data_IF_772853871812
#
_entry.id   IF_772853871812
#
_cell.length_a   1.000
_cell.length_b   1.000
_cell.length_c   1.000
_cell.angle_alpha   90.00
_cell.angle_beta   90.00
_cell.angle_gamma   90.00
#
_symmetry.space_group_name_H-M   'P 1'
#
loop_
_entity.id
_entity.type
_entity.pdbx_description
1 polymer ?
#
# COMPACT_ATOMS: atom_id res chain seq x y z
N UNK A 1 -9.81 2.83 11.58
CA UNK A 1 -8.61 2.64 12.53
C UNK A 1 -7.25 1.99 11.33
N UNK A 2 -6.16 1.69 12.07
CA UNK A 2 -4.73 0.70 11.72
C UNK A 2 -5.61 -0.52 11.94
N UNK A 3 -6.40 -1.37 13.26
CA UNK A 3 -6.88 -2.40 13.12
C UNK A 3 -7.63 -2.80 12.00
N UNK A 4 -8.66 -1.89 11.77
CA UNK A 4 -9.63 -2.26 10.48
C UNK A 4 -8.94 -2.63 9.10
N UNK A 5 -7.77 -1.55 8.94
CA UNK A 5 -7.39 -1.64 7.41
C UNK A 5 -6.23 -2.80 7.35
N UNK A 6 -5.71 -3.17 8.43
CA UNK A 6 -4.93 -4.35 8.24
C UNK A 6 -6.09 -5.93 8.39
N UNK A 7 -7.38 -5.72 8.92
CA UNK A 7 -8.67 -6.51 8.67
C UNK A 7 -8.94 -6.93 7.32
N UNK A 8 -8.86 -5.75 6.81
CA UNK A 8 -9.71 -5.24 5.43
C UNK A 8 -8.44 -5.90 4.44
N UNK A 9 -7.14 -5.40 4.34
CA UNK A 9 -6.10 -6.04 3.92
C UNK A 9 -5.84 -7.92 4.19
N UNK A 10 -6.39 -7.91 5.10
CA UNK A 10 -6.43 -9.77 5.32
C UNK A 10 -7.75 -10.18 4.51
N UNK A 11 -8.13 -9.60 4.45
CA UNK A 11 -9.69 -10.09 3.60
C UNK A 11 -9.39 -10.08 2.14
N UNK A 12 -8.75 -8.43 1.88
CA UNK A 12 -8.33 -8.61 0.26
C UNK A 12 -7.58 -9.60 -0.22
N UNK A 13 -5.98 -10.33 1.02
CA UNK A 13 -5.23 -11.44 0.77
C UNK A 13 -6.25 -12.59 0.20
N UNK A 14 -7.14 -13.00 0.89
CA UNK A 14 -7.81 -14.27 1.33
C UNK A 14 -8.37 -14.34 -0.03
N UNK A 15 -9.50 -13.05 -0.50
CA UNK A 15 -10.39 -13.05 -1.85
C UNK A 15 -9.02 -12.66 -3.05
N UNK A 16 -7.96 -12.17 -3.13
CA UNK A 16 -6.76 -12.40 -3.95
C UNK A 16 -6.24 -14.13 -4.66
N UNK A 17 -6.05 -15.11 -3.57
CA UNK A 17 -5.46 -15.97 -3.25
C UNK A 17 -7.01 -16.79 -3.62
N UNK A 18 -8.51 -17.17 -3.23
CA UNK A 18 -9.03 -17.60 -3.80
C UNK A 18 -9.47 -17.16 -5.21
N UNK A 19 -9.19 -16.24 -5.79
CA UNK A 19 -9.49 -15.96 -7.22
C UNK A 19 -8.34 -16.24 -8.25
N UNK A 20 -7.14 -16.25 -7.45
CA UNK A 20 -5.90 -17.20 -8.07
C UNK A 20 -6.15 -18.57 -8.26
N UNK A 21 -6.33 -19.22 -7.33
CA UNK A 21 -6.78 -20.45 -7.22
C UNK A 21 -7.74 -20.98 -8.50
N UNK A 22 -8.71 -20.19 -8.14
CA UNK A 22 -9.96 -20.50 -9.40
C UNK A 22 -9.59 -20.25 -11.08
N UNK A 23 -8.52 -19.63 -10.70
CA UNK A 23 -7.70 -19.05 -12.56
C UNK A 23 -6.82 -20.26 -12.58
N UNK A 24 -6.05 -20.76 -11.75
CA UNK A 24 -4.70 -22.02 -11.75
C UNK A 24 -5.84 -23.50 -11.96
N UNK A 25 -7.23 -23.41 -11.81
CA UNK A 25 -7.98 -24.50 -12.19
C UNK A 25 -8.83 -24.45 -13.55
N UNK A 26 -8.51 -23.46 -14.19
CA UNK A 26 -9.53 -23.38 -15.29
C UNK A 26 -10.84 -22.51 -15.33
N UNK A 27 -11.08 -22.02 -14.15
CA UNK A 27 -12.39 -21.21 -14.17
C UNK A 27 -11.84 -20.15 -14.86
N UNK A 28 -12.81 -19.16 -15.75
CA UNK A 28 -12.75 -18.02 -15.93
C UNK A 28 -13.40 -17.46 -15.13
N UNK A 29 -12.92 -16.47 -14.11
CA UNK A 29 -13.64 -15.55 -12.70
C UNK A 29 -15.26 -15.38 -13.13
N UNK A 30 -15.85 -15.30 -11.84
CA UNK A 30 -17.06 -14.91 -12.15
C UNK A 30 -17.13 -13.26 -12.70
N UNK A 31 -17.30 -13.28 -14.02
CA UNK A 31 -17.69 -11.82 -14.69
C UNK A 31 -18.90 -11.09 -13.92
N UNK A 32 -18.88 -9.94 -13.43
CA UNK A 32 -19.55 -8.75 -13.02
C UNK A 32 -21.09 -9.37 -13.51
N UNK A 33 -21.47 -10.41 -13.15
CA UNK A 33 -23.20 -10.96 -13.76
C UNK A 33 -23.65 -11.08 -12.36
N UNK A 34 -23.39 -10.90 -11.48
CA UNK A 34 -24.22 -10.99 -9.68
C UNK A 34 -24.98 -9.38 -9.39
N UNK A 35 -24.48 -8.12 -9.85
CA UNK A 35 -24.37 -7.26 -8.92
C UNK A 35 -24.90 -6.11 -10.36
N UNK A 36 -25.98 -6.57 -11.09
CA UNK A 36 -26.81 -5.24 -11.59
C UNK A 36 -28.61 -5.93 -12.12
N UNK A 37 -29.31 -5.48 -10.77
CA UNK A 37 -30.90 -4.78 -11.69
C UNK A 37 -30.56 -3.81 -11.72
N UNK A 38 -30.56 -3.08 -13.33
CA UNK A 38 -31.42 -2.01 -13.86
C UNK A 38 -30.56 -1.01 -14.44
N UNK A 39 -30.60 -1.55 -15.71
CA UNK A 39 -30.08 0.06 -16.70
C UNK A 39 -29.41 -0.04 -17.28
N UNK A 40 -29.06 0.27 -18.82
CA UNK A 40 -28.44 -0.38 -20.20
C UNK A 40 -27.30 0.07 -20.44
N UNK A 41 -26.36 -0.27 -21.04
CA UNK A 41 -25.01 -0.34 -21.36
C UNK A 41 -24.85 0.60 -22.39
N UNK A 42 -23.62 1.37 -22.53
CA UNK A 42 -22.88 1.37 -23.47
C UNK A 42 -21.53 0.40 -23.49
N UNK A 43 -21.19 -0.63 -24.67
CA UNK A 43 -20.07 -1.60 -24.80
C UNK A 43 -19.00 -0.37 -24.94
N UNK A 44 -18.23 -0.43 -24.26
CA UNK A 44 -16.47 -0.13 -23.95
C UNK A 44 -16.12 -1.27 -23.43
N UNK A 45 -15.14 -2.71 -24.29
CA UNK A 45 -14.68 -3.16 -23.94
C UNK A 45 -13.30 -2.38 -23.35
N UNK A 46 -12.81 -2.21 -22.17
CA UNK A 46 -11.52 -1.93 -21.21
C UNK A 46 -10.87 -3.47 -20.80
N UNK A 47 -10.49 -4.02 -21.52
CA UNK A 47 -9.84 -5.01 -20.62
C UNK A 47 -8.54 -4.32 -19.56
N UNK A 48 -8.78 -4.92 -18.17
CA UNK A 48 -8.10 -4.56 -17.39
C UNK A 48 -6.64 -5.31 -17.76
N UNK A 49 -5.69 -4.53 -16.64
CA UNK A 49 -4.24 -5.13 -16.68
C UNK A 49 -4.38 -6.49 -16.30
N UNK A 50 -5.12 -7.83 -16.59
CA UNK A 50 -5.02 -8.86 -15.56
C UNK A 50 -5.33 -10.23 -16.46
N UNK A 51 -4.93 -10.39 -17.68
CA UNK A 51 -5.21 -11.53 -18.43
C UNK A 51 -3.69 -11.96 -18.89
N UNK A 52 -3.03 -12.96 -18.17
CA UNK A 52 -1.73 -13.68 -18.89
C UNK A 52 -0.49 -13.80 -19.15
N UNK A 53 -0.19 -13.02 -18.20
CA UNK A 53 1.37 -13.31 -18.34
C UNK A 53 2.29 -14.14 -17.95
N UNK A 54 3.64 -14.56 -18.36
CA UNK A 54 4.22 -15.91 -18.32
C UNK A 54 5.37 -15.42 -16.95
N UNK A 55 4.86 -14.37 -16.40
CA UNK A 55 5.42 -13.95 -15.14
C UNK A 55 4.98 -14.19 -13.72
N UNK A 56 5.88 -14.09 -13.07
CA UNK A 56 5.57 -14.14 -11.67
C UNK A 56 4.71 -13.31 -11.06
N UNK A 57 3.21 -13.20 -10.18
CA UNK A 57 2.35 -11.85 -9.91
C UNK A 57 3.17 -11.41 -8.86
N UNK A 58 3.18 -9.76 -9.18
CA UNK A 58 3.74 -8.85 -8.10
C UNK A 58 2.91 -8.15 -7.75
N UNK A 59 2.33 -7.84 -6.31
CA UNK A 59 1.71 -6.87 -5.77
C UNK A 59 2.10 -5.81 -4.28
N UNK A 60 1.61 -4.57 -4.54
CA UNK A 60 2.14 -4.13 -3.27
C UNK A 60 0.56 -3.71 -2.59
N UNK A 61 1.31 -3.83 -0.89
CA UNK A 61 0.31 -3.77 0.37
C UNK A 61 1.07 -2.58 0.81
N UNK A 62 -0.09 -1.83 1.29
CA UNK A 62 0.44 -0.17 1.89
C UNK A 62 -0.65 -0.15 2.96
N UNK A 63 -0.39 -1.12 4.57
CA UNK A 63 -0.81 -0.95 5.59
C UNK A 63 -0.49 0.79 6.42
N UNK A 64 -1.48 1.21 7.17
CA UNK A 64 -1.30 2.68 7.90
C UNK A 64 -0.27 1.75 8.43
N UNK A 65 0.59 2.75 8.96
CA UNK A 65 1.40 2.55 9.75
C UNK A 65 0.73 3.60 11.13
N UNK A 66 0.75 3.10 12.48
CA UNK A 66 0.47 3.15 13.93
C UNK A 66 1.64 4.66 13.73
N UNK A 67 1.23 6.04 13.91
CA UNK A 67 2.20 6.84 14.24
C UNK A 67 2.55 6.43 15.95
N UNK A 68 4.09 6.66 16.00
CA UNK A 68 4.56 6.75 17.62
C UNK A 68 4.34 7.77 17.83
N UNK A 69 4.35 9.10 17.64
CA UNK A 69 4.31 10.57 17.91
C UNK A 69 3.59 10.24 19.57
N UNK A 70 4.17 10.08 20.36
CA UNK A 70 4.36 10.61 21.80
C UNK A 70 3.73 11.70 22.21
N UNK A 71 3.58 12.29 22.24
CA UNK A 71 3.15 13.78 22.54
C UNK A 71 4.48 14.56 22.80
N UNK A 72 4.54 15.66 22.43
CA UNK A 72 5.91 16.17 23.00
C UNK A 72 5.94 16.24 24.87
N UNK A 73 7.00 15.61 25.41
CA UNK A 73 7.66 15.09 26.60
C UNK A 73 7.20 13.96 27.27
N UNK A 74 6.70 12.79 26.06
CA UNK A 74 6.59 11.22 26.90
C UNK A 74 5.04 11.47 27.66
N UNK A 75 4.40 12.29 27.49
CA UNK A 75 3.55 12.79 28.46
C UNK A 75 2.01 12.96 27.58
N UNK A 76 1.50 11.83 26.82
CA UNK A 76 0.56 11.97 26.19
C UNK A 76 -0.28 10.61 25.96
N UNK A 77 -1.67 10.38 26.28
CA UNK A 77 -2.23 8.94 25.94
C UNK A 77 -2.14 8.56 24.71
N UNK A 78 -1.61 7.33 24.31
CA UNK A 78 -1.04 6.63 22.87
C UNK A 78 -2.10 7.33 21.98
N UNK A 79 -1.79 7.77 20.91
CA UNK A 79 -2.83 8.20 19.77
C UNK A 79 -3.57 6.86 19.60
N UNK A 80 -5.08 7.30 19.47
CA UNK A 80 -5.52 6.26 18.98
C UNK A 80 -5.59 5.98 18.18
N UNK A 81 -5.80 4.13 17.89
CA UNK A 81 -5.29 3.53 16.84
C UNK A 81 -6.08 4.41 15.21
N UNK A 82 -5.89 4.91 14.71
CA UNK A 82 -5.46 6.33 13.70
C UNK A 82 -4.86 5.62 12.77
N UNK A 83 -5.60 6.33 11.40
CA UNK A 83 -4.67 6.40 10.34
C UNK A 83 -4.57 7.64 10.06
N UNK A 84 -3.26 7.93 10.42
CA UNK A 84 -2.84 9.46 10.26
C UNK A 84 -1.93 9.71 9.19
N UNK A 85 -1.33 10.94 9.37
CA UNK A 85 -0.49 11.58 8.51
C UNK A 85 0.42 10.99 8.23
N UNK A 86 1.62 9.94 7.59
CA UNK A 86 3.40 9.35 7.95
C UNK A 86 4.06 10.45 7.72
N UNK A 87 4.53 10.54 8.77
CA UNK A 87 5.84 11.39 8.85
C UNK A 87 7.08 10.28 8.86
N UNK A 88 8.40 11.18 8.37
CA UNK A 88 9.52 10.31 8.55
C UNK A 88 9.61 10.24 10.41
N UNK A 89 9.58 11.43 10.38
CA UNK A 89 10.09 11.51 12.18
C UNK A 89 9.29 11.06 12.81
N UNK A 90 8.08 9.67 12.50
CA UNK A 90 7.47 9.19 12.88
C UNK A 90 8.12 8.18 13.35
N UNK A 91 9.55 7.47 13.22
CA UNK A 91 10.18 6.73 13.39
C UNK A 91 11.92 6.90 13.93
N UNK A 92 11.92 7.89 14.46
CA UNK A 92 13.33 8.45 15.20
C UNK A 92 14.67 7.58 15.69
N UNK A 93 14.48 6.33 15.53
CA UNK A 93 14.94 5.06 15.22
C UNK A 93 15.46 4.73 14.12
N UNK A 94 14.76 5.33 13.13
CA UNK A 94 14.96 5.30 11.21
C UNK A 94 14.26 3.45 11.22
N UNK A 95 14.93 2.97 9.98
CA UNK A 95 14.08 1.73 9.81
C UNK A 95 14.09 0.15 10.47
N UNK A 96 14.87 0.13 11.29
CA UNK A 96 14.97 -0.81 12.51
C UNK A 96 13.77 -0.49 13.10
N UNK A 97 13.45 0.64 13.82
CA UNK A 97 12.01 0.85 14.53
C UNK A 97 10.90 0.91 13.67
N UNK A 98 10.85 1.43 12.40
CA UNK A 98 9.98 1.11 11.84
C UNK A 98 9.50 -0.31 11.67
N UNK A 99 10.49 -1.25 11.14
CA UNK A 99 10.50 -2.63 11.19
C UNK A 99 9.64 -2.93 12.31
N UNK A 100 10.31 -3.26 13.36
CA UNK A 100 9.44 -3.35 14.59
C UNK A 100 7.97 -3.18 14.78
N UNK A 101 7.84 -1.87 13.81
CA UNK A 101 6.13 -1.67 13.89
C UNK A 101 5.37 -2.41 12.79
N UNK A 102 6.21 -2.40 12.02
CA UNK A 102 5.34 -3.66 10.57
C UNK A 102 5.40 -4.79 11.28
N UNK A 103 6.55 -5.81 11.33
CA UNK A 103 6.31 -6.34 11.86
C UNK A 103 5.00 -7.38 13.17
N UNK A 104 4.86 -6.45 14.04
CA UNK A 104 3.76 -6.22 14.43
C UNK A 104 2.52 -6.31 13.63
N UNK A 105 1.99 -5.54 12.66
CA UNK A 105 0.97 -5.74 11.61
C UNK A 105 1.44 -6.93 10.74
N UNK A 106 2.47 -7.61 10.51
CA UNK A 106 2.38 -8.45 10.16
C UNK A 106 1.88 -9.73 10.59
N UNK A 107 2.31 -9.93 11.68
CA UNK A 107 1.44 -10.98 12.88
C UNK A 107 0.74 -10.86 12.81
N UNK A 108 -0.22 -10.29 12.28
CA UNK A 108 -1.82 -9.72 12.57
C UNK A 108 -2.55 -10.18 11.38
N UNK A 109 -1.75 -9.63 10.33
CA UNK A 109 -2.28 -9.69 8.75
C UNK A 109 -2.14 -10.98 8.50
N UNK A 110 -1.05 -11.48 8.84
CA UNK A 110 -0.93 -13.34 8.57
C UNK A 110 -1.82 -14.04 9.35
N UNK A 111 -2.00 -13.48 10.42
CA UNK A 111 -3.35 -14.25 11.17
C UNK A 111 -4.02 -15.47 10.63
N UNK A 112 -4.02 -16.35 10.49
CA UNK A 112 -4.71 -18.13 10.27
C UNK A 112 -4.05 -18.37 9.19
N UNK A 113 -2.96 -18.09 8.94
CA UNK A 113 -1.99 -18.55 7.68
C UNK A 113 -1.14 -19.31 8.08
N UNK A 114 -0.58 -20.23 7.26
CA UNK A 114 0.54 -21.34 8.25
C UNK A 114 2.13 -20.43 7.87
N UNK A 115 2.30 -18.81 8.05
CA UNK A 115 2.85 -17.65 7.70
C UNK A 115 4.66 -18.20 8.35
N UNK A 116 5.67 -18.48 7.66
CA UNK A 116 7.07 -18.23 8.14
C UNK A 116 7.91 -17.31 8.05
N UNK A 117 8.19 -16.32 9.08
CA UNK A 117 9.39 -15.25 9.25
C UNK A 117 10.63 -16.48 9.01
N UNK A 118 11.51 -15.71 7.59
CA UNK A 118 12.24 -16.39 7.26
C UNK A 118 13.75 -15.53 7.71
N UNK A 119 13.69 -14.51 7.99
CA UNK A 119 14.54 -13.03 8.78
C UNK A 119 14.48 -12.23 8.45
N UNK A 120 15.35 -11.57 8.32
CA UNK A 120 16.08 -10.20 7.63
C UNK A 120 17.07 -10.20 6.66
N UNK A 121 16.89 -9.43 5.03
CA UNK A 121 17.79 -9.39 4.27
C UNK A 121 18.81 -8.68 4.33
N UNK A 122 20.09 -9.33 4.15
CA UNK A 122 21.36 -8.82 3.82
C UNK A 122 21.61 -7.83 4.86
N UNK A 123 21.23 -6.96 5.42
CA UNK A 123 21.64 -6.23 6.46
C UNK A 123 20.09 -5.86 7.86
N UNK A 124 20.35 -6.33 9.01
CA UNK A 124 19.81 -6.38 9.89
C UNK A 124 19.17 -4.70 10.18
N UNK A 125 20.31 -3.76 10.04
CA UNK A 125 19.92 -2.04 9.73
C UNK A 125 19.14 -1.85 9.31
N UNK A 126 18.59 -2.46 7.98
CA UNK A 126 18.07 -1.88 7.08
C UNK A 126 16.66 -2.12 6.90
N UNK A 127 15.87 -3.47 8.02
CA UNK A 127 14.80 -3.50 8.39
C UNK A 127 14.30 -4.07 7.65
N UNK A 128 14.67 -5.00 6.09
CA UNK A 128 13.85 -5.39 5.10
C UNK A 128 13.62 -7.13 5.79
N UNK A 129 12.45 -7.27 6.04
CA UNK A 129 11.90 -8.19 6.55
C UNK A 129 11.39 -9.14 5.43
N UNK A 130 11.19 -10.81 5.58
CA UNK A 130 10.69 -11.74 4.56
C UNK A 130 10.03 -12.82 5.47
N UNK A 131 9.00 -12.80 4.77
CA UNK A 131 7.75 -13.86 5.30
C UNK A 131 7.69 -14.90 4.07
N UNK A 132 6.81 -16.22 4.14
CA UNK A 132 7.00 -17.27 3.24
C UNK A 132 5.29 -17.67 3.79
N UNK A 133 4.14 -18.02 2.89
CA UNK A 133 3.76 -18.41 3.02
C UNK A 133 3.64 -19.22 1.47
N UNK A 134 3.18 -20.48 1.54
CA UNK A 134 3.18 -21.31 0.84
C UNK A 134 3.03 -21.04 -0.52
N UNK A 135 2.39 -20.34 -0.97
CA UNK A 135 2.37 -19.95 -2.65
C UNK A 135 2.38 -17.83 -2.58
N UNK A 136 3.04 -17.48 -1.73
CA UNK A 136 3.19 -16.37 -1.40
C UNK A 136 4.37 -15.39 -0.55
N UNK A 137 5.32 -15.01 -1.35
CA UNK A 137 6.57 -14.36 -0.46
C UNK A 137 6.31 -13.24 -0.20
N UNK A 138 6.60 -12.26 1.20
CA UNK A 138 5.87 -11.15 1.43
C UNK A 138 7.61 -10.59 1.85
N UNK A 139 7.91 -9.44 0.79
CA UNK A 139 8.86 -8.91 1.50
C UNK A 139 8.71 -7.14 1.86
N UNK A 140 9.33 -6.27 3.21
CA UNK A 140 8.44 -5.54 3.85
C UNK A 140 9.75 -4.61 3.94
N UNK A 141 8.98 -3.28 3.62
CA UNK A 141 10.23 -2.12 4.49
C UNK A 141 11.24 -1.71 3.10
N UNK A 142 11.02 -1.86 2.03
CA UNK A 142 12.00 -1.58 0.35
C UNK A 142 11.81 -0.77 0.59
N UNK A 143 13.18 -0.11 0.69
CA UNK A 143 13.55 1.82 0.20
C UNK A 143 14.63 1.31 -0.54
N UNK A 144 14.88 2.76 -2.18
CA UNK A 144 15.89 2.65 -2.76
C UNK A 144 17.02 2.34 -2.51
N UNK A 145 17.90 2.46 -1.34
CA UNK A 145 18.77 2.05 -0.74
C UNK A 145 18.92 0.12 -0.72
N UNK A 146 17.51 -0.11 -0.60
CA UNK A 146 17.60 -2.01 -0.36
C UNK A 146 17.11 -2.74 -1.69
N UNK A 147 16.82 -1.62 -2.85
CA UNK A 147 16.27 -2.22 -3.90
C UNK A 147 17.09 -3.14 -4.68
N UNK A 148 18.74 -3.31 -4.64
CA UNK A 148 19.62 -4.44 -5.02
C UNK A 148 19.12 -5.51 -4.68
N UNK A 149 18.71 -5.80 -2.87
CA UNK A 149 18.52 -6.91 -2.07
C UNK A 149 17.28 -7.28 -2.95
N UNK A 150 16.35 -6.75 -3.24
CA UNK A 150 14.69 -6.72 -4.08
C UNK A 150 14.83 -7.22 -5.47
N UNK A 151 15.93 -7.14 -6.40
CA UNK A 151 16.20 -7.77 -7.36
C UNK A 151 16.91 -8.51 -7.45
N UNK A 152 17.35 -9.08 -6.37
CA UNK A 152 18.22 -10.58 -5.91
C UNK A 152 17.13 -11.47 -5.55
N UNK A 153 16.06 -10.93 -4.91
CA UNK A 153 15.13 -11.89 -4.50
C UNK A 153 14.57 -12.06 -5.79
N UNK A 154 14.43 -11.19 -6.57
CA UNK A 154 13.34 -11.99 -7.71
C UNK A 154 13.70 -12.39 -8.58
N UNK A 155 15.40 -12.39 -9.32
CA UNK A 155 15.93 -13.51 -9.49
C UNK A 155 16.27 -14.73 -8.91
N UNK A 156 15.58 -15.27 -7.89
CA UNK A 156 15.64 -15.98 -7.35
C UNK A 156 17.04 -16.33 -6.31
N UNK A 157 17.77 -15.24 -6.00
CA UNK A 157 18.82 -15.54 -5.03
C UNK A 157 18.66 -15.90 -3.39
N UNK A 158 17.42 -15.83 -3.49
CA UNK A 158 17.44 -16.49 -2.13
C UNK A 158 16.41 -17.76 -2.41
N UNK A 159 16.15 -17.80 -3.34
CA UNK A 159 15.49 -19.80 -4.05
C UNK A 159 14.39 -19.48 -4.98
N UNK A 160 14.19 -20.38 -6.21
CA UNK A 160 13.43 -20.07 -7.00
C UNK A 160 12.01 -20.17 -7.26
N UNK A 161 11.44 -20.63 -5.87
CA UNK A 161 10.17 -20.10 -5.49
C UNK A 161 9.69 -18.77 -6.51
N UNK A 162 9.64 -17.83 -6.06
CA UNK A 162 9.77 -16.54 -6.59
C UNK A 162 9.40 -16.20 -7.74
N UNK A 163 10.18 -17.11 -9.01
CA UNK A 163 10.20 -16.79 -10.53
C UNK A 163 9.52 -17.77 -11.16
N UNK A 164 8.39 -18.71 -9.73
CA UNK A 164 7.70 -19.04 -10.59
C UNK A 164 6.31 -18.16 -10.90
N UNK A 165 5.71 -18.74 -12.20
CA UNK A 165 4.37 -18.19 -12.52
C UNK A 165 3.13 -18.05 -11.52
N UNK A 166 3.29 -19.50 -10.70
CA UNK A 166 1.85 -19.88 -9.62
C UNK A 166 2.77 -19.01 -7.95
N UNK A 167 3.86 -18.04 -8.16
CA UNK A 167 4.24 -18.17 -6.96
C UNK A 167 3.59 -16.18 -6.69
N UNK A 168 3.30 -15.56 -6.12
CA UNK A 168 3.31 -14.50 -5.96
C UNK A 168 4.05 -13.49 -5.42
N UNK A 169 4.79 -12.46 -5.04
CA UNK A 169 6.21 -11.84 -4.42
C UNK A 169 4.79 -10.71 -4.22
N UNK A 170 4.82 -10.17 -2.61
CA UNK A 170 4.03 -9.18 -1.95
C UNK A 170 5.06 -8.22 -1.32
N UNK A 171 5.16 -7.00 -2.09
CA UNK A 171 5.54 -5.65 -1.74
C UNK A 171 5.31 -4.93 -0.44
N UNK A 172 5.15 -5.42 0.99
CA UNK A 172 4.29 -4.65 2.22
C UNK A 172 5.50 -3.23 2.56
N UNK A 173 4.57 -2.11 2.63
CA UNK A 173 4.99 -0.91 2.95
C UNK A 173 6.09 0.19 2.27
N UNK A 174 6.22 -0.60 0.92
CA UNK A 174 7.87 -0.59 -0.04
C UNK A 174 7.72 1.43 0.12
N UNK A 175 9.27 1.91 0.11
CA UNK A 175 9.16 3.26 0.14
C UNK A 175 10.01 3.68 -1.29
N UNK A 176 10.78 2.69 -2.17
CA UNK A 176 11.14 2.94 -3.56
C UNK A 176 10.08 4.31 -4.29
N UNK A 177 10.90 4.96 -4.88
CA UNK A 177 9.93 6.30 -5.32
C UNK A 177 9.49 5.95 -7.01
N UNK A 178 10.11 4.83 -7.59
CA UNK A 178 10.05 4.65 -8.21
C UNK A 178 11.06 5.24 -9.96
N UNK A 179 12.16 6.15 -9.22
CA UNK A 179 12.87 6.70 -9.82
C UNK A 179 14.53 5.97 -9.37
N UNK A 180 14.81 5.68 -10.96
CA UNK A 180 16.02 4.09 -10.83
C UNK A 180 17.41 5.08 -10.80
N UNK A 181 17.39 6.40 -10.74
CA UNK A 181 18.52 7.64 -10.70
C UNK A 181 18.77 7.24 -8.72
N UNK A 182 17.79 7.34 -8.08
CA UNK A 182 17.72 6.90 -6.98
C UNK A 182 18.08 5.81 -6.62
N UNK A 183 18.58 4.71 -7.04
CA UNK A 183 18.78 3.61 -7.11
C UNK A 183 20.76 3.29 -6.95
N UNK A 184 21.36 3.12 -5.84
CA UNK A 184 22.69 2.87 -5.92
C UNK A 184 23.48 3.83 -6.03
N UNK A 185 25.02 3.80 -6.71
CA UNK A 185 26.01 4.57 -6.61
C UNK A 185 25.84 5.21 -8.80
N UNK A 186 26.18 6.96 -8.86
CA UNK A 186 25.51 7.01 -10.52
C UNK A 186 26.11 6.22 -11.53
N UNK A 187 27.34 5.58 -11.31
CA UNK A 187 28.47 4.60 -11.74
C UNK A 187 27.75 3.37 -12.02
N UNK A 188 26.90 3.01 -11.07
CA UNK A 188 26.30 1.60 -11.04
C UNK A 188 24.85 1.37 -12.46
N UNK A 189 25.64 1.75 -13.84
CA UNK A 189 23.85 1.57 -14.84
C UNK A 189 23.74 0.51 -14.94
N UNK A 190 24.08 -0.45 -14.58
CA UNK A 190 23.45 -2.19 -15.04
C UNK A 190 22.55 -2.25 -13.67
N UNK A 191 22.63 -1.77 -12.60
CA UNK A 191 22.01 -2.04 -11.48
C UNK A 191 20.64 -0.98 -11.51
N UNK A 192 20.95 0.15 -12.03
CA UNK A 192 19.82 1.72 -12.54
C UNK A 192 18.54 0.61 -13.27
N UNK A 193 19.39 0.16 -14.66
CA UNK A 193 18.28 -0.52 -15.67
C UNK A 193 17.87 -1.83 -15.08
N UNK A 194 18.39 -2.56 -14.26
CA UNK A 194 17.39 -3.45 -13.89
C UNK A 194 16.41 -2.92 -12.63
N UNK A 195 16.58 -1.87 -11.93
CA UNK A 195 16.24 -0.92 -11.10
C UNK A 195 14.55 -0.80 -11.75
N UNK A 196 15.27 0.03 -13.05
CA UNK A 196 13.85 0.86 -13.73
C UNK A 196 13.16 -0.29 -14.24
N UNK A 197 13.02 -1.62 -14.60
CA UNK A 197 12.71 -2.88 -15.14
C UNK A 197 11.48 -3.25 -13.97
N UNK A 198 12.47 -3.32 -12.59
CA UNK A 198 11.80 -3.97 -11.49
C UNK A 198 10.78 -2.80 -10.59
N UNK A 199 10.95 -1.24 -10.82
CA UNK A 199 10.45 -0.86 -9.94
C UNK A 199 9.59 0.06 -10.65
N UNK A 200 8.94 -0.30 -12.27
CA UNK A 200 7.79 -0.20 -13.18
C UNK A 200 6.80 -0.23 -12.09
N UNK A 201 5.87 1.02 -12.55
CA UNK A 201 4.44 0.80 -11.70
C UNK A 201 3.19 -0.43 -12.23
N UNK A 202 3.90 -0.65 -14.03
CA UNK A 202 2.81 -1.09 -14.47
C UNK A 202 3.14 -2.45 -14.18
N UNK A 203 4.54 -3.26 -13.63
CA UNK A 203 4.69 -4.38 -12.83
C UNK A 203 3.91 -4.41 -11.84
N UNK A 204 3.46 -3.60 -10.92
CA UNK A 204 3.00 -4.23 -9.66
C UNK A 204 2.00 -3.79 -9.41
N UNK A 205 0.77 -4.62 -9.64
CA UNK A 205 -0.75 -4.35 -8.77
C UNK A 205 -0.61 -4.00 -7.00
N UNK A 206 -1.76 -3.06 -6.98
CA UNK A 206 -2.01 -2.53 -5.79
C UNK A 206 -3.15 -3.63 -5.00
N UNK A 207 -2.61 -4.48 -4.34
CA UNK A 207 -3.63 -5.45 -3.60
C UNK A 207 -4.15 -4.67 -2.54
N UNK A 208 -4.10 -3.88 -1.73
CA UNK A 208 -4.38 -3.15 -0.66
C UNK A 208 -3.62 -1.62 -0.36
N UNK A 209 -4.22 -0.64 -0.15
CA UNK A 209 -3.78 0.83 -0.03
C UNK A 209 -4.78 1.66 0.92
N UNK A 210 -3.99 2.04 2.06
CA UNK A 210 -4.90 3.36 3.09
C UNK A 210 -3.59 4.19 3.46
N UNK A 211 -3.74 5.30 2.98
CA UNK A 211 -2.94 6.29 3.36
C UNK A 211 -3.68 7.89 3.51
N UNK A 212 -3.55 8.66 4.57
CA UNK A 212 -3.25 10.20 4.56
C UNK A 212 -2.52 11.19 3.59
N UNK A 213 -2.91 11.91 3.10
CA UNK A 213 -2.20 12.32 2.22
C UNK A 213 -2.54 14.36 2.63
N UNK A 214 -1.90 14.92 2.25
CA UNK A 214 -1.96 16.11 3.12
C UNK A 214 -1.73 17.13 0.99
N UNK A 215 -2.36 17.59 0.65
CA UNK A 215 -2.88 18.57 -0.45
C UNK A 215 -1.68 19.68 -0.10
N UNK A 216 -1.18 20.32 -1.24
CA UNK A 216 -0.42 21.83 -1.53
C UNK A 216 -1.19 22.97 -0.77
N UNK A 217 -2.68 22.57 -0.38
CA UNK A 217 -3.20 23.82 0.06
C UNK A 217 -3.99 23.33 1.36
N UNK A 218 -2.95 22.76 2.42
CA UNK A 218 -3.76 22.18 3.43
C UNK A 218 -5.35 21.39 3.64
N UNK A 219 -5.17 20.56 2.19
CA UNK A 219 -6.87 19.87 1.83
C UNK A 219 -6.18 18.82 2.66
N UNK A 220 -6.57 17.87 3.29
CA UNK A 220 -6.24 16.53 3.99
C UNK A 220 -7.58 15.66 2.91
N UNK A 221 -6.78 14.67 3.03
CA UNK A 221 -7.80 12.96 2.56
C UNK A 221 -7.16 11.78 2.55
N UNK A 222 -7.91 10.79 2.47
CA UNK A 222 -7.06 9.37 2.86
C UNK A 222 -7.59 8.94 0.98
N UNK A 223 -6.53 8.57 0.73
CA UNK A 223 -6.11 7.39 -0.59
C UNK A 223 -6.30 5.94 -0.22
N UNK A 224 -7.83 5.17 -0.69
CA UNK A 224 -7.92 3.84 -0.52
C UNK A 224 -8.11 3.22 -1.72
N UNK A 225 -7.35 1.78 -1.55
CA UNK A 225 -7.71 0.55 -2.43
C UNK A 225 -8.14 -0.61 -2.13
N UNK A 226 -9.05 -1.08 -1.98
CA UNK A 226 -9.20 -2.67 -1.39
C UNK A 226 -9.35 -3.76 -2.67
N UNK A 227 -8.48 -4.59 -2.83
CA UNK A 227 -8.51 -5.18 -3.88
C UNK A 227 -9.96 -6.26 -3.89
N UNK A 228 -11.26 -6.55 -4.67
CA UNK A 228 -11.01 -5.64 -6.09
C UNK A 228 -11.72 -5.32 -6.26
N UNK A 229 -12.38 -4.17 -5.29
CA UNK A 229 -13.09 -2.66 -5.70
C UNK A 229 -12.22 -1.80 -6.85
N UNK A 230 -12.85 -0.25 -6.51
CA UNK A 230 -12.10 0.86 -7.25
C UNK A 230 -11.38 1.02 -6.33
N UNK A 231 -10.29 2.04 -7.22
CA UNK A 231 -9.42 3.33 -6.04
C UNK A 231 -10.54 4.30 -5.74
N UNK A 232 -10.49 4.89 -4.56
CA UNK A 232 -11.42 6.01 -3.76
C UNK A 232 -10.32 6.95 -3.05
N UNK A 233 -10.80 7.92 -3.17
CA UNK A 233 -10.61 9.50 -2.23
C UNK A 233 -11.49 9.59 -1.19
N UNK A 234 -11.13 10.10 0.09
CA UNK A 234 -12.18 10.72 0.77
C UNK A 234 -11.43 12.21 1.48
N UNK A 235 -12.10 12.88 1.49
CA UNK A 235 -11.34 14.37 2.14
C UNK A 235 -11.27 14.34 3.66
N UNK A 236 -10.80 15.17 4.12
CA UNK A 236 -10.63 14.75 6.00
C UNK A 236 -10.89 15.88 6.55
N UNK A 237 -11.21 16.17 7.82
CA UNK A 237 -11.15 17.25 8.08
C UNK A 237 -9.94 17.51 9.10
N UNK A 238 -9.53 16.98 9.49
CA UNK A 238 -8.02 17.09 10.40
C UNK A 238 -7.23 15.52 9.49
N UNK A 239 -5.61 16.18 9.79
CA UNK A 239 -4.37 15.28 9.06
C UNK A 239 -4.21 13.57 9.34
N UNK A 240 -5.81 13.36 9.80
CA UNK A 240 -6.17 11.71 10.55
C UNK A 240 -7.51 11.39 9.94
N UNK A 241 -7.83 9.99 9.81
CA UNK A 241 -8.88 9.56 9.57
C UNK A 241 -10.06 9.71 10.91
N UNK A 242 -9.79 10.31 11.45
CA UNK A 242 -11.14 10.46 12.62
C UNK A 242 -12.75 10.86 11.92
N UNK A 243 -12.54 11.82 10.74
CA UNK A 243 -13.40 12.71 10.11
C UNK A 243 -12.87 12.47 8.30
N UNK A 244 -14.03 11.43 8.23
CA UNK A 244 -13.81 11.26 6.43
C UNK A 244 -14.90 11.89 6.16
N UNK A 245 -15.45 12.14 5.13
CA UNK A 245 -16.25 13.18 4.12
C UNK A 245 -16.53 12.00 3.48
N UNK A 246 -17.15 12.67 2.20
CA UNK A 246 -17.94 11.56 1.23
C UNK A 246 -17.01 11.37 0.26
N UNK A 247 -16.77 10.45 -0.46
CA UNK A 247 -16.14 10.12 -2.01
C UNK A 247 -16.31 11.20 -2.84
N UNK A 248 -15.07 11.81 -2.99
CA UNK A 248 -14.87 12.48 -4.15
C UNK A 248 -14.66 12.52 -5.34
N UNK A 249 -13.56 11.11 -5.57
CA UNK A 249 -13.44 10.17 -6.86
C UNK A 249 -13.29 9.26 -6.29
N UNK A 250 -13.86 8.38 -7.33
CA UNK A 250 -13.78 6.77 -8.01
C UNK A 250 -13.50 6.66 -9.11
N UNK A 251 -12.17 5.72 -8.94
CA UNK A 251 -11.94 5.34 -10.69
C UNK A 251 -11.10 3.79 -10.45
N UNK A 252 -11.46 2.96 -11.39
CA UNK A 252 -11.17 1.37 -11.64
C UNK A 252 -9.44 1.44 -11.32
N UNK A 253 -8.76 2.39 -11.98
CA UNK A 253 -7.25 2.30 -12.01
C UNK A 253 -7.17 3.48 -10.99
N UNK A 254 -5.36 3.51 -10.68
CA UNK A 254 -4.79 4.09 -9.73
C UNK A 254 -5.22 5.49 -10.46
N UNK A 255 -5.71 6.75 -9.65
CA UNK A 255 -5.88 7.80 -10.13
C UNK A 255 -4.25 8.85 -10.24
N UNK A 256 -4.06 10.01 -10.75
CA UNK A 256 -3.17 10.24 -11.10
C UNK A 256 -3.20 11.55 -9.66
N UNK A 257 -2.07 12.11 -9.07
CA UNK A 257 -1.59 12.28 -7.84
C UNK A 257 -2.08 14.20 -8.55
N UNK A 258 -2.34 15.01 -9.34
CA UNK A 258 -2.60 15.76 -9.70
C UNK A 258 -4.14 16.24 -9.71
N UNK A 259 -4.61 14.53 -10.39
CA UNK A 259 -6.56 14.80 -9.95
C UNK A 259 -6.44 14.72 -8.74
N UNK A 260 -5.72 13.76 -8.15
CA UNK A 260 -6.44 13.73 -6.10
C UNK A 260 -6.11 15.05 -5.86
N UNK A 261 -5.11 15.78 -5.88
CA UNK A 261 -5.28 16.84 -5.23
C UNK A 261 -6.12 18.43 -5.60
N UNK A 262 -6.53 18.13 -6.91
CA UNK A 262 -7.35 18.88 -7.07
C UNK A 262 -8.74 18.44 -6.35
N UNK A 263 -9.30 17.50 -6.69
CA UNK A 263 -10.45 16.79 -5.60
C UNK A 263 -10.59 17.15 -4.27
N UNK A 264 -9.46 16.90 -3.53
CA UNK A 264 -9.15 17.46 -2.25
C UNK A 264 -9.45 19.06 -1.65
N UNK A 265 -9.17 19.56 -2.99
CA UNK A 265 -8.96 21.23 -2.89
C UNK A 265 -10.11 21.57 -3.11
N UNK A 266 -11.11 20.89 -4.18
CA UNK A 266 -12.43 21.40 -4.65
C UNK A 266 -13.22 20.73 -2.62
N UNK A 267 -12.92 19.94 -2.58
CA UNK A 267 -13.64 19.60 -0.62
C UNK A 267 -13.05 20.22 0.44
N UNK A 268 -12.01 21.12 0.02
CA UNK A 268 -11.56 21.87 1.29
C UNK A 268 -12.44 22.39 2.31
N UNK A 269 -13.48 23.28 1.66
CA UNK A 269 -14.46 24.76 2.09
C UNK A 269 -15.39 23.91 3.05
N UNK A 270 -15.92 22.46 2.25
CA UNK A 270 -16.92 21.85 3.47
C UNK A 270 -16.17 21.19 4.57
N UNK A 271 -14.82 20.89 4.56
CA UNK A 271 -13.81 19.73 5.47
C UNK A 271 -13.28 21.10 6.69
N UNK A 272 -13.17 22.13 6.24
CA UNK A 272 -12.97 23.47 7.28
C UNK A 272 -14.69 23.63 8.14
N UNK A 273 -15.11 23.59 7.43
CA UNK A 273 -16.31 23.91 8.28
C UNK A 273 -17.09 22.88 8.77
N UNK A 274 -16.51 21.97 8.25
CA UNK A 274 -16.93 20.28 9.07
C UNK A 274 -15.65 20.28 10.39
N UNK A 275 -14.09 20.64 10.35
CA UNK A 275 -13.58 20.59 11.58
C UNK A 275 -13.96 21.60 12.29
N UNK A 276 -14.15 22.85 11.64
CA UNK A 276 -14.54 23.86 13.06
C UNK A 276 -15.77 23.53 13.48
N UNK A 277 -16.74 22.86 12.98
CA UNK A 277 -18.07 22.00 13.87
C UNK A 277 -17.92 21.05 15.05
N UNK A 278 -16.71 20.41 14.80
CA UNK A 278 -15.98 19.18 15.43
C UNK A 278 -15.01 20.03 16.12
N UNK A 279 -15.37 21.46 16.75
CA UNK A 279 -13.84 21.45 17.31
C UNK A 279 -12.09 21.37 16.79
N UNK A 280 -11.80 20.84 15.75
CA UNK A 280 -10.60 19.95 15.30
C UNK A 280 -9.58 20.82 14.17
N UNK A 281 -10.01 22.45 14.37
CA UNK A 281 -9.37 23.84 14.21
C UNK A 281 -7.68 23.09 14.58
N UNK A 282 -6.76 23.13 13.43
CA UNK A 282 -5.81 23.43 13.89
C UNK A 282 -5.31 24.74 14.48
N UNK A 283 -4.45 24.86 15.65
CA UNK A 283 -3.62 25.98 15.79
C UNK A 283 -3.10 26.33 14.56
N UNK A 284 -3.15 27.60 13.81
CA UNK A 284 -2.44 27.89 12.69
C UNK A 284 -1.16 28.31 12.69
N UNK A 285 -0.15 27.47 13.51
CA UNK A 285 1.38 27.28 13.66
C UNK A 285 1.52 26.01 12.73
N UNK A 286 1.40 25.89 11.22
CA UNK A 286 1.95 24.96 10.65
C UNK A 286 1.75 25.08 9.13
#
# INVERSE_FOLDING_TARGET
TVSDAVRQARTCLRLFREAAAAEALGGSAPTEAALRSGGPAPSTSSSGPGAGGEWPRRLILELPLPSQRTSFFGKGPAMPDLITLADESDYPGGEVQRFRVIRKLMDQLLEGYDAQFLGLLEDDADGVGLWAIEDITLIVNVTNATVPSLIKLLDGGYGRKVQSVRHTVIAVNPQWTGEPDSVGQPWQWGLRRCAAEVLEPATWEVLYKARMLRGSRGANGMLHRAWPHRWAVYPAAAPDARHLGECVLATPTRPESKLVLARLNEAKPAMQAKAKELGLEEPGWF
#
